data_IF_062843628113
#
_entry.id   IF_062843628113
#
_cell.length_a   1.000
_cell.length_b   1.000
_cell.length_c   1.000
_cell.angle_alpha   90.00
_cell.angle_beta   90.00
_cell.angle_gamma   90.00
#
_symmetry.space_group_name_H-M   'P 1'
#
loop_
_entity.id
_entity.type
_entity.pdbx_description
1 polymer ?
#
# COMPACT_ATOMS: atom_id res chain seq x y z
N UNK A 1 -25.24 13.25 -2.83
CA UNK A 1 -23.57 13.35 -3.38
C UNK A 1 -22.37 12.72 -3.09
N UNK A 2 -22.74 11.64 -2.84
CA UNK A 2 -21.94 10.56 -2.58
C UNK A 2 -20.92 9.61 -3.62
N UNK A 3 -22.18 9.93 -4.42
CA UNK A 3 -21.49 9.01 -6.15
C UNK A 3 -20.67 10.34 -7.11
N UNK A 4 -20.84 11.48 -6.32
CA UNK A 4 -20.10 12.66 -7.31
C UNK A 4 -18.25 12.18 -7.39
N UNK A 5 -17.78 12.18 -6.39
CA UNK A 5 -16.13 11.78 -6.34
C UNK A 5 -16.11 10.88 -7.08
N UNK A 6 -16.40 10.10 -6.84
CA UNK A 6 -16.47 8.21 -8.12
C UNK A 6 -16.81 8.41 -9.17
N UNK A 7 -17.47 9.40 -9.51
CA UNK A 7 -17.93 9.85 -11.11
C UNK A 7 -17.06 11.01 -11.49
N UNK A 8 -16.18 12.03 -10.82
CA UNK A 8 -14.78 12.73 -11.59
C UNK A 8 -13.88 11.74 -11.65
N UNK A 9 -13.85 10.70 -10.72
CA UNK A 9 -12.33 9.88 -10.85
C UNK A 9 -12.75 8.90 -12.05
N UNK A 10 -13.85 8.48 -12.24
CA UNK A 10 -14.61 7.48 -13.45
C UNK A 10 -13.98 8.19 -14.68
N UNK A 11 -14.57 9.78 -14.94
CA UNK A 11 -14.41 10.92 -15.96
C UNK A 11 -12.79 11.04 -16.15
N UNK A 12 -11.68 11.15 -14.96
CA UNK A 12 -10.05 11.29 -14.83
C UNK A 12 -9.68 9.95 -15.52
N UNK A 13 -9.94 8.67 -15.02
CA UNK A 13 -9.85 7.40 -16.02
C UNK A 13 -9.98 7.83 -17.26
N UNK A 14 -11.18 8.15 -17.86
CA UNK A 14 -10.97 7.98 -18.98
C UNK A 14 -9.80 9.61 -20.26
N UNK A 15 -9.25 10.13 -19.57
CA UNK A 15 -8.27 11.28 -19.72
C UNK A 15 -7.05 10.86 -19.72
N UNK A 16 -6.26 9.76 -18.72
CA UNK A 16 -5.51 9.66 -18.41
C UNK A 16 -4.87 8.34 -19.51
N UNK A 17 -3.72 8.29 -20.23
CA UNK A 17 -3.33 7.73 -21.09
C UNK A 17 -2.63 6.46 -20.81
N UNK A 18 -3.14 5.38 -21.05
CA UNK A 18 -2.93 4.34 -20.98
C UNK A 18 -1.01 3.66 -20.72
N UNK A 19 -1.37 3.21 -19.48
CA UNK A 19 0.51 3.02 -19.28
C UNK A 19 1.36 2.25 -20.20
N UNK A 20 2.65 2.61 -20.38
CA UNK A 20 3.50 2.08 -21.23
C UNK A 20 3.66 0.51 -21.19
N UNK A 21 4.03 0.41 -19.60
CA UNK A 21 4.10 -1.15 -19.03
C UNK A 21 2.30 -1.75 -19.83
N UNK A 22 1.66 -1.60 -19.50
CA UNK A 22 0.44 -2.34 -19.95
C UNK A 22 0.04 -2.52 -21.34
N UNK A 23 1.04 -1.74 -22.02
CA UNK A 23 1.15 -1.71 -23.86
C UNK A 23 1.61 -2.77 -24.17
N UNK A 24 2.68 -3.09 -23.38
CA UNK A 24 4.19 -3.72 -23.39
C UNK A 24 3.33 -5.45 -23.77
N UNK A 25 2.83 -5.13 -22.19
CA UNK A 25 2.15 -6.70 -21.73
C UNK A 25 1.35 -6.70 -23.09
N UNK A 26 0.69 -6.15 -23.84
CA UNK A 26 -0.71 -6.58 -24.94
C UNK A 26 0.12 -6.30 -26.44
N UNK A 27 1.46 -6.65 -26.11
CA UNK A 27 2.53 -6.53 -27.38
C UNK A 27 2.18 -5.49 -28.50
N UNK A 28 1.86 -4.33 -27.55
CA UNK A 28 1.71 -2.79 -28.76
C UNK A 28 3.16 -2.58 -28.14
N UNK A 29 3.88 -2.40 -28.83
CA UNK A 29 5.09 -1.41 -28.83
C UNK A 29 5.54 -0.44 -29.32
N UNK A 30 4.94 -0.34 -30.42
CA UNK A 30 5.21 1.04 -30.93
C UNK A 30 4.26 1.86 -30.42
N UNK A 31 3.07 1.96 -29.53
CA UNK A 31 2.20 2.61 -29.35
C UNK A 31 2.95 2.97 -27.80
N UNK A 32 3.75 1.66 -26.84
CA UNK A 32 4.19 1.73 -25.66
C UNK A 32 5.59 3.06 -25.85
N UNK A 33 5.97 2.99 -27.10
CA UNK A 33 7.60 4.00 -27.67
C UNK A 33 6.98 5.30 -27.95
N UNK A 34 5.73 5.21 -28.17
CA UNK A 34 5.34 6.54 -28.58
C UNK A 34 4.88 7.37 -27.71
N UNK A 35 4.68 7.20 -26.95
CA UNK A 35 3.68 7.55 -25.16
C UNK A 35 5.01 8.09 -24.74
N UNK A 36 6.07 7.31 -24.42
CA UNK A 36 7.03 7.13 -24.07
C UNK A 36 7.73 8.33 -24.17
N UNK A 37 8.45 8.29 -25.52
CA UNK A 37 8.84 9.12 -26.47
C UNK A 37 8.36 10.63 -25.81
N UNK A 38 6.77 10.60 -26.04
CA UNK A 38 6.00 12.00 -25.86
C UNK A 38 6.55 12.44 -24.43
N UNK A 39 6.58 11.79 -23.22
CA UNK A 39 6.56 12.25 -21.96
C UNK A 39 8.17 12.08 -21.48
N UNK A 40 9.35 11.40 -21.84
CA UNK A 40 10.61 11.57 -21.86
C UNK A 40 11.41 12.01 -22.47
N UNK A 41 10.88 12.13 -23.53
CA UNK A 41 11.79 12.50 -25.02
C UNK A 41 11.55 14.02 -26.20
N UNK A 42 10.49 14.38 -25.70
CA UNK A 42 9.60 15.43 -26.35
C UNK A 42 9.17 14.98 -27.81
N UNK A 43 9.11 13.77 -27.73
CA UNK A 43 8.12 12.80 -29.39
C UNK A 43 9.26 12.27 -30.24
N UNK A 44 10.55 12.21 -29.11
CA UNK A 44 11.74 11.35 -30.32
C UNK A 44 11.69 9.94 -29.55
N UNK A 45 11.16 9.42 -30.98
CA UNK A 45 11.33 7.63 -30.45
C UNK A 45 12.59 7.05 -30.60
N UNK A 46 13.35 7.29 -30.90
CA UNK A 46 15.18 6.84 -31.17
C UNK A 46 15.97 7.51 -29.99
N UNK A 47 15.29 7.98 -29.27
CA UNK A 47 16.01 8.77 -28.29
C UNK A 47 16.75 7.62 -27.58
N UNK A 48 17.98 7.43 -27.05
CA UNK A 48 18.66 6.58 -25.87
C UNK A 48 18.28 6.26 -24.85
N UNK A 49 17.58 7.37 -24.26
CA UNK A 49 16.62 7.43 -22.97
C UNK A 49 15.57 6.25 -23.39
N UNK A 50 14.66 6.53 -24.28
CA UNK A 50 13.35 6.04 -25.07
C UNK A 50 13.50 4.19 -24.74
N UNK A 51 14.66 3.89 -25.97
CA UNK A 51 14.61 2.57 -26.38
C UNK A 51 15.47 1.97 -24.92
N UNK A 52 16.19 2.57 -24.23
CA UNK A 52 16.30 2.12 -22.89
C UNK A 52 15.64 1.99 -22.06
N UNK A 53 14.51 2.57 -21.69
CA UNK A 53 13.44 2.91 -20.76
C UNK A 53 12.34 1.67 -21.01
N UNK A 54 11.98 1.32 -22.42
CA UNK A 54 11.44 0.11 -23.03
C UNK A 54 12.20 -1.43 -23.69
N UNK A 55 13.34 -0.94 -23.20
CA UNK A 55 13.80 -2.59 -23.44
C UNK A 55 13.86 -3.07 -21.62
N UNK A 56 14.18 -1.81 -20.17
CA UNK A 56 13.92 -2.21 -19.34
C UNK A 56 12.43 -2.81 -19.03
N UNK A 57 11.41 -2.17 -19.82
CA UNK A 57 9.95 -2.41 -19.02
C UNK A 57 9.85 -3.94 -19.82
N UNK A 58 10.69 -4.33 -21.37
CA UNK A 58 10.10 -5.50 -21.45
C UNK A 58 10.84 -6.49 -20.63
N UNK A 59 12.04 -6.54 -20.91
CA UNK A 59 12.73 -7.27 -19.70
C UNK A 59 12.03 -7.74 -18.49
N UNK A 60 11.83 -6.91 -18.06
CA UNK A 60 11.12 -7.02 -16.42
C UNK A 60 9.80 -7.51 -16.73
N UNK A 61 8.89 -6.85 -17.90
CA UNK A 61 8.14 -7.97 -17.71
C UNK A 61 8.28 -9.76 -18.01
N UNK A 62 9.12 -9.69 -18.93
CA UNK A 62 9.24 -11.69 -19.17
C UNK A 62 9.43 -12.14 -18.55
N UNK A 63 10.47 -11.34 -16.96
CA UNK A 63 10.69 -11.92 -15.90
C UNK A 63 9.94 -11.74 -14.83
N UNK A 64 8.62 -11.33 -15.27
CA UNK A 64 7.43 -11.04 -14.16
C UNK A 64 6.79 -12.29 -14.96
N UNK A 65 5.87 -12.38 -16.14
CA UNK A 65 5.12 -13.19 -17.05
C UNK A 65 5.63 -15.07 -16.77
N UNK A 66 7.18 -15.25 -16.12
CA UNK A 66 7.82 -16.11 -16.02
C UNK A 66 7.18 -16.54 -14.49
N UNK A 67 7.81 -15.71 -13.69
CA UNK A 67 7.54 -15.28 -12.16
C UNK A 67 6.04 -16.20 -11.82
N UNK A 68 4.96 -15.60 -12.93
CA UNK A 68 3.76 -15.17 -12.88
C UNK A 68 2.99 -16.84 -13.13
N UNK A 69 3.63 -17.38 -13.77
CA UNK A 69 3.42 -18.69 -14.65
C UNK A 69 3.76 -19.86 -13.35
N UNK A 70 4.13 -19.59 -12.35
CA UNK A 70 4.77 -20.62 -10.84
C UNK A 70 4.26 -19.78 -9.68
N UNK A 71 3.62 -18.51 -9.74
CA UNK A 71 3.30 -18.21 -8.48
C UNK A 71 1.93 -18.46 -8.18
N UNK A 72 1.97 -19.12 -6.93
CA UNK A 72 0.64 -19.37 -6.29
C UNK A 72 0.40 -18.85 -4.77
N UNK A 73 -0.44 -18.81 -4.51
CA UNK A 73 -1.02 -18.63 -2.70
C UNK A 73 0.19 -19.07 -1.92
N UNK A 74 0.46 -20.34 -2.08
CA UNK A 74 2.29 -21.24 -1.55
C UNK A 74 3.45 -20.51 -1.66
N UNK A 75 3.34 -19.77 -2.54
CA UNK A 75 4.73 -18.79 -2.87
C UNK A 75 5.02 -17.80 -1.76
N UNK A 76 3.85 -17.40 -0.94
CA UNK A 76 4.11 -16.57 -0.20
C UNK A 76 4.79 -17.65 1.28
N UNK A 77 4.72 -18.60 1.15
CA UNK A 77 5.32 -19.40 2.50
C UNK A 77 6.39 -20.12 2.09
N UNK A 78 6.84 -20.59 0.81
CA UNK A 78 7.73 -21.12 0.06
C UNK A 78 9.00 -20.76 0.96
N UNK A 79 9.40 -19.04 0.96
CA UNK A 79 10.68 -19.01 1.25
C UNK A 79 10.57 -18.15 2.14
N UNK A 80 11.89 -17.91 3.57
CA UNK A 80 12.17 -17.24 4.29
C UNK A 80 11.82 -15.69 3.94
N UNK A 81 12.54 -15.18 2.46
CA UNK A 81 12.56 -13.88 2.05
C UNK A 81 10.79 -13.67 2.45
N UNK A 82 9.89 -14.23 1.66
CA UNK A 82 8.88 -14.04 1.52
C UNK A 82 7.45 -13.75 2.76
N UNK A 83 7.80 -14.43 3.31
CA UNK A 83 7.05 -14.99 4.15
C UNK A 83 7.01 -13.66 5.79
N UNK A 84 8.36 -13.72 5.73
CA UNK A 84 8.25 -12.09 6.36
C UNK A 84 7.77 -10.96 5.94
N UNK A 85 7.68 -10.42 4.99
CA UNK A 85 7.27 -9.55 4.33
C UNK A 85 5.34 -9.43 4.24
N UNK A 86 5.05 -11.12 4.31
CA UNK A 86 3.55 -11.29 3.67
C UNK A 86 3.26 -11.07 5.63
N UNK A 87 3.58 -11.89 6.26
CA UNK A 87 2.92 -11.37 8.01
C UNK A 87 2.83 -9.98 8.01
N UNK A 88 4.20 -8.94 7.67
CA UNK A 88 4.28 -7.82 8.21
C UNK A 88 2.56 -7.27 7.10
N UNK A 89 2.36 -7.79 5.91
CA UNK A 89 1.13 -6.71 5.04
C UNK A 89 0.10 -7.45 6.01
N UNK A 90 0.09 -8.72 6.47
CA UNK A 90 -1.46 -9.07 7.24
C UNK A 90 -1.30 -8.19 8.26
N UNK A 91 -0.48 -7.95 9.29
CA UNK A 91 -0.58 -7.75 10.78
C UNK A 91 -0.82 -6.21 10.57
N UNK A 92 -0.36 -5.48 9.74
CA UNK A 92 -0.49 -3.84 9.36
C UNK A 92 -1.98 -3.77 8.80
N UNK A 93 -2.45 -4.59 8.27
CA UNK A 93 -3.81 -4.79 7.71
C UNK A 93 -5.03 -4.88 8.93
N UNK A 94 -4.29 -5.80 9.72
CA UNK A 94 -5.35 -5.96 11.36
C UNK A 94 -5.10 -4.51 12.17
N UNK A 95 -3.67 -4.44 12.19
CA UNK A 95 -3.33 -2.84 12.82
C UNK A 95 -3.97 -1.76 13.03
N UNK A 96 -4.02 -1.61 10.97
CA UNK A 96 -5.06 -0.52 10.71
C UNK A 96 -6.51 -0.02 11.28
N UNK A 97 -6.86 -1.41 10.98
CA UNK A 97 -8.35 -1.51 11.37
C UNK A 97 -8.70 -0.68 13.23
N UNK A 98 -7.44 -1.47 14.13
CA UNK A 98 -7.34 -1.35 15.34
C UNK A 98 -7.10 0.37 16.02
N UNK A 99 -6.07 0.91 15.18
CA UNK A 99 -5.19 2.01 15.56
C UNK A 99 -6.43 3.30 15.58
N UNK A 100 -7.54 3.50 16.18
CA UNK A 100 -7.77 4.11 16.35
C UNK A 100 -9.56 4.31 16.05
N UNK A 101 -9.92 3.90 14.84
CA UNK A 101 -10.85 4.16 13.83
C UNK A 101 -12.26 4.19 14.34
N UNK A 102 -12.76 3.03 15.21
CA UNK A 102 -14.14 3.31 15.45
C UNK A 102 -14.71 4.08 16.89
N UNK A 103 -13.68 3.75 17.37
CA UNK A 103 -13.87 3.78 18.78
C UNK A 103 -14.01 5.42 19.46
N UNK A 104 -12.95 6.15 18.79
CA UNK A 104 -13.07 7.76 19.28
C UNK A 104 -13.76 8.41 18.19
N UNK A 105 -14.41 8.13 16.97
CA UNK A 105 -15.34 8.70 16.34
C UNK A 105 -16.68 8.42 17.20
N UNK A 106 -17.24 6.84 17.63
CA UNK A 106 -18.27 6.42 18.22
C UNK A 106 -18.48 7.48 19.59
N UNK A 107 -17.28 7.81 20.22
CA UNK A 107 -17.68 7.96 21.68
C UNK A 107 -17.00 9.56 21.63
N UNK A 108 -16.30 10.25 20.79
CA UNK A 108 -15.90 11.73 20.74
C UNK A 108 -17.43 12.77 20.83
N UNK A 109 -18.83 12.02 20.20
CA UNK A 109 -19.79 12.26 19.86
C UNK A 109 -20.37 12.60 21.34
N UNK A 110 -20.56 11.64 21.83
CA UNK A 110 -21.10 11.54 23.22
C UNK A 110 -20.65 12.77 24.51
N UNK A 111 -18.94 12.70 24.13
CA UNK A 111 -18.40 13.02 25.62
C UNK A 111 -18.04 14.12 25.30
N UNK A 112 -17.77 14.79 23.61
CA UNK A 112 -18.07 16.45 23.11
C UNK A 112 -19.11 16.67 24.23
N UNK A 113 -20.64 16.29 23.90
CA UNK A 113 -22.36 16.37 23.83
C UNK A 113 -21.81 16.73 25.69
N UNK A 114 -21.34 15.46 26.34
CA UNK A 114 -21.32 15.85 28.23
C UNK A 114 -20.19 17.35 28.56
N UNK A 115 -19.37 17.69 27.86
CA UNK A 115 -18.61 18.76 28.17
C UNK A 115 -18.70 19.98 27.69
N UNK A 116 -20.29 19.90 26.94
CA UNK A 116 -21.40 21.30 26.57
C UNK A 116 -20.95 21.37 24.65
N UNK A 117 -19.90 20.86 23.91
CA UNK A 117 -19.85 21.07 22.96
C UNK A 117 -20.18 20.42 21.85
N UNK A 118 -21.51 21.15 21.55
CA UNK A 118 -22.71 20.36 20.70
C UNK A 118 -22.38 20.86 18.99
N UNK A 119 -21.09 22.28 19.11
CA UNK A 119 -20.99 22.58 17.76
C UNK A 119 -21.09 21.57 16.72
N UNK A 120 -21.40 21.28 15.64
CA UNK A 120 -21.76 20.43 14.06
C UNK A 120 -19.96 20.70 13.59
N UNK A 121 -19.94 21.99 13.67
CA UNK A 121 -18.82 22.28 13.11
C UNK A 121 -17.54 22.36 13.75
N UNK A 122 -17.31 21.97 14.91
CA UNK A 122 -16.26 21.29 15.65
C UNK A 122 -16.27 19.82 15.58
N UNK A 123 -17.18 18.93 15.53
CA UNK A 123 -17.56 17.53 15.48
C UNK A 123 -16.71 17.38 14.21
N UNK A 124 -17.15 18.41 13.40
CA UNK A 124 -16.60 17.96 11.89
C UNK A 124 -15.50 18.10 11.39
N UNK A 125 -14.77 19.16 11.96
CA UNK A 125 -13.18 19.29 12.51
C UNK A 125 -12.10 18.22 13.16
N UNK A 126 -13.14 17.67 13.82
CA UNK A 126 -12.45 16.82 14.74
C UNK A 126 -12.15 15.44 13.64
N UNK A 127 -13.57 15.00 13.16
CA UNK A 127 -13.75 13.86 12.16
C UNK A 127 -12.81 14.01 11.11
N UNK A 128 -12.27 15.37 10.37
CA UNK A 128 -11.83 15.68 9.00
C UNK A 128 -9.78 15.34 10.01
N UNK A 129 -9.65 15.69 10.86
CA UNK A 129 -8.49 15.42 11.87
C UNK A 129 -8.29 14.21 11.60
N UNK A 130 -9.25 13.18 12.39
CA UNK A 130 -9.22 11.73 12.48
C UNK A 130 -8.99 11.13 10.68
N UNK A 131 -9.79 11.70 9.97
CA UNK A 131 -9.63 11.07 8.60
C UNK A 131 -7.81 11.42 7.49
N UNK A 132 -7.42 12.43 8.30
CA UNK A 132 -5.70 13.00 7.81
C UNK A 132 -4.81 12.31 8.71
N UNK A 133 -5.30 11.43 10.13
CA UNK A 133 -4.48 10.76 10.65
C UNK A 133 -4.85 9.54 10.35
N UNK A 134 -5.85 9.09 9.62
CA UNK A 134 -6.01 7.42 9.19
C UNK A 134 -5.34 7.59 7.93
N UNK A 135 -5.33 8.49 7.22
CA UNK A 135 -4.91 8.48 5.22
C UNK A 135 -3.24 8.51 6.17
N UNK A 136 -2.83 8.90 6.73
CA UNK A 136 -0.87 8.99 7.40
C UNK A 136 -0.60 7.72 7.56
N UNK A 137 -1.65 6.91 8.37
CA UNK A 137 -1.25 5.19 8.76
C UNK A 137 -1.69 4.80 7.59
N UNK A 138 -2.63 4.79 6.88
CA UNK A 138 -2.42 4.03 5.35
C UNK A 138 -1.33 4.00 4.50
N UNK A 139 -0.54 5.16 4.38
CA UNK A 139 0.88 5.84 4.19
C UNK A 139 1.56 4.56 4.47
N UNK A 140 1.94 4.69 5.83
CA UNK A 140 2.78 3.61 6.29
C UNK A 140 2.42 2.25 6.24
N UNK A 141 1.21 1.85 6.46
CA UNK A 141 0.82 0.59 5.69
C UNK A 141 0.91 0.21 4.46
N UNK A 142 1.37 0.93 3.68
CA UNK A 142 1.62 1.13 1.97
C UNK A 142 2.78 0.25 1.57
N UNK A 143 3.65 0.77 2.75
CA UNK A 143 5.22 0.32 2.95
C UNK A 143 6.02 -0.62 2.66
N UNK A 144 4.76 -1.72 3.06
CA UNK A 144 5.62 -3.14 3.30
C UNK A 144 5.06 -4.25 2.19
N UNK A 145 3.53 -3.44 1.55
CA UNK A 145 3.23 -3.98 0.19
C UNK A 145 4.12 -3.90 -0.77
N UNK A 146 5.55 -2.44 -0.61
CA UNK A 146 5.73 -2.45 -1.63
C UNK A 146 7.25 -3.21 -1.66
N UNK A 147 7.97 -3.28 -0.45
CA UNK A 147 9.05 -4.23 -0.08
C UNK A 147 9.33 -6.06 -0.94
N UNK A 148 7.82 -5.91 -0.98
CA UNK A 148 7.38 -7.56 -1.49
C UNK A 148 7.98 -7.35 -2.84
N UNK A 149 8.35 -8.10 -3.70
CA UNK A 149 8.77 -8.88 -5.04
C UNK A 149 7.35 -8.23 -6.29
N UNK A 150 7.40 -7.43 -7.15
CA UNK A 150 6.36 -7.01 -8.15
C UNK A 150 5.66 -8.39 -8.51
N UNK A 151 6.13 -9.44 -8.73
CA UNK A 151 4.74 -10.21 -8.91
C UNK A 151 4.01 -11.00 -7.77
N UNK A 152 4.55 -10.40 -6.56
CA UNK A 152 3.67 -11.08 -5.18
C UNK A 152 2.61 -9.69 -4.95
N UNK A 153 3.06 -8.50 -4.95
CA UNK A 153 2.55 -7.41 -4.61
C UNK A 153 1.02 -7.16 -5.13
N UNK A 154 0.60 -7.59 -5.65
CA UNK A 154 -0.94 -8.17 -6.07
C UNK A 154 -1.45 -8.98 -4.54
N UNK A 155 -0.99 -9.82 -4.75
CA UNK A 155 -1.68 -10.66 -3.53
C UNK A 155 -0.96 -10.53 -2.11
N UNK A 156 -0.34 -9.98 -2.09
CA UNK A 156 0.20 -8.94 -0.51
C UNK A 156 -0.60 -8.20 -0.53
N UNK A 157 -1.28 -7.12 -1.37
CA UNK A 157 -2.04 -6.18 -1.36
C UNK A 157 -3.64 -6.67 -1.19
N UNK A 158 -4.22 -8.02 -1.80
CA UNK A 158 -5.07 -8.37 -1.60
C UNK A 158 -5.22 -8.94 -0.27
N UNK A 159 -4.19 -9.64 0.62
CA UNK A 159 -4.21 -10.32 1.00
C UNK A 159 -4.55 -9.13 2.55
N UNK A 160 -3.72 -8.04 2.20
CA UNK A 160 -4.15 -6.57 3.07
C UNK A 160 -5.40 -6.26 3.17
N UNK A 161 -5.89 -6.21 2.26
CA UNK A 161 -7.31 -5.78 1.87
C UNK A 161 -8.21 -6.79 2.71
N UNK A 162 -8.34 -7.95 2.50
CA UNK A 162 -8.68 -9.21 2.70
C UNK A 162 -8.92 -8.75 4.17
N UNK A 163 -7.94 -8.58 5.08
CA UNK A 163 -7.50 -8.53 6.52
C UNK A 163 -8.17 -7.13 7.25
N UNK A 164 -8.01 -6.06 6.44
CA UNK A 164 -8.25 -4.95 6.55
C UNK A 164 -10.15 -5.10 6.37
N UNK A 165 -10.72 -5.45 5.72
CA UNK A 165 -12.15 -5.79 5.30
C UNK A 165 -12.51 -6.63 6.47
N UNK A 166 -11.89 -8.42 7.13
CA UNK A 166 -12.31 -9.01 7.79
C UNK A 166 -12.31 -8.61 9.30
N UNK A 167 -11.22 -7.25 9.62
CA UNK A 167 -10.76 -6.16 10.88
C UNK A 167 -12.13 -5.44 10.92
N UNK A 168 -12.56 -5.11 9.60
CA UNK A 168 -13.35 -4.07 9.73
C UNK A 168 -15.17 -4.96 9.95
N UNK A 169 -15.26 -6.18 9.69
CA UNK A 169 -16.29 -6.90 9.89
C UNK A 169 -16.53 -6.80 11.51
N UNK A 170 -15.52 -7.72 11.81
CA UNK A 170 -14.92 -7.12 13.47
C UNK A 170 -15.57 -6.30 14.26
N UNK A 171 -14.65 -5.10 13.93
CA UNK A 171 -15.16 -4.22 14.15
C UNK A 171 -16.05 -3.44 14.52
N UNK A 172 -17.09 -3.53 13.27
CA UNK A 172 -18.70 -3.04 12.94
C UNK A 172 -19.67 -4.11 13.88
N UNK A 173 -19.32 -5.36 14.35
CA UNK A 173 -20.40 -5.82 14.99
C UNK A 173 -19.61 -6.47 16.40
N UNK A 174 -19.26 -6.92 16.73
CA UNK A 174 -18.54 -7.38 17.87
C UNK A 174 -17.91 -5.81 18.82
N UNK A 175 -18.02 -4.51 17.94
CA UNK A 175 -17.62 -3.44 19.29
C UNK A 175 -19.00 -3.09 19.40
N UNK A 176 -20.23 -2.72 19.00
CA UNK A 176 -21.42 -2.54 19.79
C UNK A 176 -22.43 -3.43 21.05
N UNK A 177 -21.55 -4.85 20.83
CA UNK A 177 -22.25 -5.40 21.36
C UNK A 177 -21.27 -6.02 22.99
N UNK A 178 -19.95 -5.44 22.74
CA UNK A 178 -18.71 -5.92 23.99
C UNK A 178 -18.85 -4.05 24.72
N UNK A 179 -18.72 -3.00 23.65
CA UNK A 179 -19.70 -1.69 24.44
C UNK A 179 -20.82 -1.85 25.35
N UNK A 180 -21.95 -2.31 25.06
CA UNK A 180 -23.20 -2.55 25.76
C UNK A 180 -23.06 -3.49 27.00
N UNK A 181 -22.04 -4.76 26.51
CA UNK A 181 -21.70 -5.50 27.80
C UNK A 181 -20.59 -4.64 29.11
N UNK A 182 -19.82 -4.28 28.05
CA UNK A 182 -18.90 -4.06 29.53
C UNK A 182 -18.12 -2.50 29.51
N UNK A 183 -19.01 -1.77 28.96
CA UNK A 183 -19.25 0.05 29.21
C UNK A 183 -17.55 0.58 29.20
N UNK A 184 -17.56 1.42 30.27
CA UNK A 184 -15.91 1.74 30.41
C UNK A 184 -14.67 0.82 30.38
N UNK A 185 -14.98 -0.29 30.75
CA UNK A 185 -13.65 -1.52 31.60
C UNK A 185 -13.87 -2.12 29.74
N UNK A 186 -14.56 -1.76 28.66
CA UNK A 186 -13.85 -1.90 27.29
C UNK A 186 -12.43 -1.14 26.53
N UNK A 187 -11.96 0.17 27.42
CA UNK A 187 -11.07 1.14 27.22
C UNK A 187 -10.04 0.47 27.62
N UNK A 188 -9.72 -0.79 28.80
CA UNK A 188 -8.81 -1.11 29.25
C UNK A 188 -8.39 -2.30 28.66
N UNK A 189 -9.22 -2.86 27.87
CA UNK A 189 -9.39 -4.13 26.83
C UNK A 189 -8.51 -3.58 25.53
N UNK A 190 -8.87 -2.02 24.98
CA UNK A 190 -8.38 -1.60 23.91
C UNK A 190 -7.20 -0.92 24.10
N UNK A 191 -7.03 -0.25 25.32
CA UNK A 191 -5.59 0.11 25.35
C UNK A 191 -4.59 -0.79 25.55
N UNK A 192 -5.14 -1.79 26.33
CA UNK A 192 -4.43 -3.00 26.30
C UNK A 192 -3.59 -3.24 24.97
N UNK A 193 -4.41 -3.65 24.23
CA UNK A 193 -4.65 -4.19 22.77
C UNK A 193 -3.09 -3.20 21.82
N UNK A 194 -3.68 -1.82 22.03
CA UNK A 194 -2.98 -0.75 21.88
C UNK A 194 -1.57 -1.27 22.01
N UNK A 195 -1.29 -1.01 23.54
CA UNK A 195 0.09 -1.55 24.15
C UNK A 195 0.50 -2.29 23.31
N UNK A 196 0.08 -3.32 23.11
CA UNK A 196 0.24 -5.13 22.79
C UNK A 196 1.20 -4.82 21.07
N UNK A 197 0.35 -3.90 20.61
CA UNK A 197 0.87 -3.77 19.00
C UNK A 197 2.51 -3.01 19.01
N UNK A 198 2.51 -2.21 19.86
CA UNK A 198 3.91 -1.14 19.93
C UNK A 198 5.37 -2.11 19.98
N UNK A 199 5.09 -3.37 20.97
CA UNK A 199 6.24 -4.44 20.86
C UNK A 199 6.07 -5.33 19.63
N UNK A 200 4.92 -5.81 18.94
CA UNK A 200 4.74 -6.35 17.73
C UNK A 200 5.38 -5.15 16.53
N UNK A 201 5.20 -4.12 16.67
CA UNK A 201 5.80 -3.63 15.45
C UNK A 201 7.17 -3.30 15.78
N UNK A 202 7.73 -3.25 17.27
CA UNK A 202 8.90 -3.11 17.27
C UNK A 202 9.89 -4.62 17.28
N UNK A 203 9.27 -5.16 17.49
CA UNK A 203 10.47 -6.81 17.24
C UNK A 203 10.00 -7.24 15.23
N UNK A 204 9.15 -6.93 15.03
CA UNK A 204 8.21 -7.76 13.60
C UNK A 204 8.79 -6.44 12.54
N UNK A 205 8.75 -5.29 12.82
CA UNK A 205 9.49 -4.60 12.00
C UNK A 205 10.62 -3.88 11.95
N UNK A 206 11.79 -4.69 11.53
CA UNK A 206 13.16 -4.34 12.04
C UNK A 206 13.31 -2.94 10.86
N UNK A 207 13.44 -1.70 11.60
CA UNK A 207 13.83 -0.39 11.71
C UNK A 207 14.53 -0.66 10.00
N UNK A 208 13.71 -0.38 8.70
CA UNK A 208 14.64 -0.15 7.45
C UNK A 208 14.98 0.93 7.26
N UNK A 209 15.62 1.50 8.72
CA UNK A 209 16.44 2.28 8.70
C UNK A 209 17.82 2.39 8.30
N UNK A 210 18.21 2.97 6.84
CA UNK A 210 19.83 3.22 6.09
C UNK A 210 19.54 1.83 5.23
N UNK A 211 18.81 1.11 4.80
CA UNK A 211 18.63 0.54 3.19
C UNK A 211 18.16 1.04 2.20
N UNK A 212 19.00 0.95 1.16
CA UNK A 212 18.24 1.29 -0.35
C UNK A 212 17.05 0.00 -0.38
N UNK A 213 16.04 0.27 -1.69
CA UNK A 213 15.45 -0.67 -1.60
C UNK A 213 16.36 -2.31 -3.01
N UNK A 214 17.57 -1.70 -3.13
CA UNK A 214 18.09 -2.77 -3.66
C UNK A 214 18.58 -3.54 -2.16
N UNK A 215 19.28 -3.16 -1.43
CA UNK A 215 19.76 -3.40 -0.55
C UNK A 215 19.02 -4.65 0.23
N UNK A 216 17.38 -4.62 0.69
CA UNK A 216 16.47 -4.92 0.77
C UNK A 216 16.32 -6.43 -0.23
N UNK A 217 16.30 -6.34 -1.37
CA UNK A 217 16.18 -7.92 -1.91
C UNK A 217 17.03 -8.84 -1.91
N UNK A 218 18.93 -8.32 -1.91
CA UNK A 218 19.93 -8.36 -1.54
C UNK A 218 19.87 -9.13 -0.11
N UNK A 219 19.20 -9.05 1.25
CA UNK A 219 19.03 -9.37 2.29
C UNK A 219 18.12 -10.31 2.58
N UNK A 220 17.00 -10.47 1.46
CA UNK A 220 15.74 -11.47 1.48
C UNK A 220 16.15 -12.50 0.31
N UNK A 221 17.11 -12.16 -0.38
CA UNK A 221 17.15 -13.41 -1.66
C UNK A 221 18.56 -13.84 -1.16
N UNK A 222 19.33 -13.38 -0.51
CA UNK A 222 20.62 -13.73 -0.75
C UNK A 222 21.44 -13.68 -2.05
N UNK A 223 23.15 -13.43 -2.42
CA UNK A 223 23.55 -13.25 -2.64
C UNK A 223 23.44 -13.75 -4.75
N UNK A 224 21.85 -13.88 -5.30
CA UNK A 224 21.06 -14.72 -6.17
C UNK A 224 21.00 -12.92 -7.18
N UNK A 225 21.44 -11.75 -6.34
CA UNK A 225 20.34 -10.58 -7.21
C UNK A 225 21.50 -9.74 -7.85
N UNK A 226 22.95 -10.88 -8.20
CA UNK A 226 23.89 -9.84 -9.35
C UNK A 226 23.21 -10.39 -10.94
N UNK A 227 22.34 -9.29 -10.96
CA UNK A 227 22.63 -8.40 -12.04
C UNK A 227 22.41 -6.91 -11.95
N UNK A 228 23.54 -6.93 -12.34
CA UNK A 228 23.63 -4.87 -12.17
C UNK A 228 23.15 -4.73 -13.44
N UNK A 229 22.13 -4.02 -13.25
CA UNK A 229 21.38 -2.98 -14.53
C UNK A 229 22.30 -2.40 -15.15
N UNK A 230 23.23 -2.43 -16.94
CA UNK A 230 23.51 -1.88 -17.10
C UNK A 230 23.65 -0.06 -16.71
N UNK A 231 24.92 0.45 -16.71
CA UNK A 231 24.91 1.62 -16.13
C UNK A 231 23.90 2.99 -16.68
N UNK A 232 23.08 3.41 -16.25
CA UNK A 232 22.00 4.84 -16.71
C UNK A 232 22.95 5.49 -17.18
N UNK A 233 22.80 5.64 -18.19
CA UNK A 233 23.71 6.81 -19.31
C UNK A 233 23.24 7.82 -18.55
N UNK A 234 24.97 8.74 -17.92
CA UNK A 234 24.66 10.02 -17.49
C UNK A 234 24.94 10.89 -19.06
N UNK A 235 23.16 11.29 -18.33
CA UNK A 235 22.74 12.23 -19.57
C UNK A 235 23.52 13.94 -18.89
N UNK A 236 24.10 13.69 -20.25
CA UNK A 236 24.78 15.32 -20.25
C UNK A 236 23.16 16.82 -20.06
N UNK A 237 23.01 17.23 -19.22
CA UNK A 237 22.16 18.26 -19.12
C UNK A 237 22.77 19.79 -19.78
N UNK A 238 21.27 20.00 -20.42
CA UNK A 238 22.08 21.16 -21.39
C UNK A 238 22.27 22.21 -20.71
#
# INVERSE_FOLDING_TARGET
MQGLFPAIQLFGLLLVPESPRWLVSKNRHDEALRILARYHANGVVDDELVQYEFEEICQALDVEKEAAKSTGWSTFFATKGNRHPFLICILVGFMNQWAGNGIVLDYLTPILKSVGITSSIMQAGINLALQFWNASLSFMVTTPTTSLPFWLRAGGLSANLTTVFGAGLFNQYVKPIALEALHWKFYFVYTATLAAMIPTIYFLFPETKGRTLEQISIVFDGEAAETDPPAKPRLRRP
#
